data_IF_292602975544
#
_entry.id   IF_292602975544
#
_cell.length_a   1.000
_cell.length_b   1.000
_cell.length_c   1.000
_cell.angle_alpha   90.00
_cell.angle_beta   90.00
_cell.angle_gamma   90.00
#
_symmetry.space_group_name_H-M   'P 1'
#
loop_
_entity.id
_entity.type
_entity.pdbx_description
1 polymer ?
#
# COMPACT_ATOMS: atom_id res chain seq x y z
N UNK A 1 8.69 7.92 -7.42
CA UNK A 1 8.06 7.37 -6.07
C UNK A 1 7.52 6.09 -6.25
N UNK A 2 7.80 5.55 -4.58
CA UNK A 2 7.70 4.30 -4.29
C UNK A 2 6.56 4.09 -3.39
N UNK A 3 5.94 3.32 -2.75
CA UNK A 3 4.70 2.92 -1.47
C UNK A 3 5.66 1.99 -0.80
N UNK A 4 5.70 2.05 0.26
CA UNK A 4 5.58 1.39 1.53
C UNK A 4 4.28 0.73 1.78
N UNK A 5 4.38 -0.33 1.53
CA UNK A 5 2.63 -0.82 1.48
C UNK A 5 3.01 -2.17 3.19
N UNK A 6 2.44 -1.91 4.42
CA UNK A 6 2.63 -2.45 5.66
C UNK A 6 1.13 -3.00 5.78
N UNK A 7 1.24 -4.43 5.90
CA UNK A 7 -0.22 -5.43 6.02
C UNK A 7 -0.04 -5.74 7.74
N UNK A 8 -1.30 -5.78 7.93
CA UNK A 8 -1.38 -5.90 9.73
C UNK A 8 -2.72 -6.07 9.74
N UNK A 9 -2.62 -7.28 11.13
CA UNK A 9 -4.19 -7.10 11.69
C UNK A 9 -4.63 -6.49 13.01
N UNK A 10 -5.44 -6.54 13.55
CA UNK A 10 -5.83 -5.64 14.74
C UNK A 10 -5.58 -7.41 15.59
N UNK A 11 -4.95 -7.05 16.45
CA UNK A 11 -4.68 -8.39 17.69
C UNK A 11 -5.70 -8.87 18.19
N UNK A 12 -5.67 -9.91 18.39
CA UNK A 12 -7.11 -10.73 19.75
C UNK A 12 -7.56 -10.15 20.49
N UNK A 13 -8.79 -9.69 20.21
CA UNK A 13 -9.36 -9.19 21.18
C UNK A 13 -9.73 -7.53 21.42
N UNK A 14 -8.41 -6.95 20.72
CA UNK A 14 -8.84 -5.34 20.36
C UNK A 14 -9.87 -5.12 19.24
N UNK A 15 -10.83 -3.95 19.92
CA UNK A 15 -11.71 -3.65 19.22
C UNK A 15 -11.46 -2.85 17.86
N UNK A 16 -12.50 -2.82 16.77
CA UNK A 16 -12.10 -2.44 15.31
C UNK A 16 -11.75 -1.08 15.74
N UNK A 17 -13.33 -0.31 16.08
CA UNK A 17 -13.18 1.03 16.25
C UNK A 17 -11.94 1.96 17.22
N UNK A 18 -11.61 1.13 18.48
CA UNK A 18 -10.39 1.55 19.34
C UNK A 18 -9.29 1.22 17.86
N UNK A 19 -9.16 0.35 17.16
CA UNK A 19 -7.71 0.46 15.89
C UNK A 19 -7.42 1.06 15.22
N UNK A 20 -8.87 1.53 14.66
CA UNK A 20 -8.57 2.37 13.56
C UNK A 20 -8.41 3.69 13.62
N UNK A 21 -9.08 3.92 15.23
CA UNK A 21 -9.02 5.37 15.70
C UNK A 21 -7.45 5.68 15.72
N UNK A 22 -6.66 4.76 16.22
CA UNK A 22 -5.48 4.68 16.59
C UNK A 22 -4.59 4.75 15.16
N UNK A 23 -5.07 3.94 14.25
CA UNK A 23 -4.46 4.50 12.90
C UNK A 23 -4.56 5.46 12.23
N UNK A 24 -5.59 5.91 12.23
CA UNK A 24 -6.24 7.26 12.01
C UNK A 24 -4.91 8.82 12.66
N UNK A 25 -5.17 8.56 14.14
CA UNK A 25 -4.42 9.21 14.59
C UNK A 25 -2.45 9.34 14.39
N UNK A 26 -2.27 8.10 14.04
CA UNK A 26 -0.97 8.25 13.23
C UNK A 26 -0.59 8.78 12.35
N UNK A 27 -1.39 7.75 11.07
CA UNK A 27 -1.75 8.88 10.00
C UNK A 27 -1.46 10.29 10.44
N UNK A 28 -2.47 11.20 11.21
CA UNK A 28 -2.37 12.08 11.01
C UNK A 28 -1.55 13.18 11.49
N UNK A 29 -0.47 12.29 12.46
CA UNK A 29 0.14 12.93 13.17
C UNK A 29 1.62 12.88 12.46
N UNK A 30 1.91 11.58 11.18
CA UNK A 30 2.66 11.61 10.54
C UNK A 30 2.71 12.83 9.41
N UNK A 31 1.16 13.57 8.83
CA UNK A 31 0.89 14.49 8.00
C UNK A 31 1.03 15.73 8.50
N UNK A 32 1.08 16.09 9.85
CA UNK A 32 1.11 17.04 10.74
C UNK A 32 2.80 17.46 10.91
N UNK A 33 3.27 16.63 10.69
CA UNK A 33 4.71 17.06 10.73
C UNK A 33 5.82 15.86 9.69
N UNK A 34 5.54 16.11 8.33
CA UNK A 34 6.23 14.90 7.31
C UNK A 34 7.61 14.94 7.24
N UNK A 35 8.25 13.88 7.28
CA UNK A 35 9.92 13.31 7.27
C UNK A 35 9.97 13.68 5.72
N UNK A 36 11.17 13.96 5.70
CA UNK A 36 11.76 14.24 4.01
C UNK A 36 11.34 13.14 3.46
N UNK A 37 11.28 13.51 2.57
CA UNK A 37 11.38 12.78 1.03
C UNK A 37 9.45 11.72 1.53
N UNK A 38 8.08 12.25 2.58
CA UNK A 38 7.58 11.71 3.12
C UNK A 38 6.16 12.66 1.81
N UNK A 39 5.69 11.39 1.10
CA UNK A 39 4.56 12.35 0.26
C UNK A 39 2.87 11.98 0.68
N UNK A 40 2.50 10.87 1.27
CA UNK A 40 2.12 11.00 2.36
C UNK A 40 1.54 9.54 2.63
N UNK A 41 0.15 9.43 3.48
CA UNK A 41 -0.10 8.04 3.66
C UNK A 41 -1.99 7.66 4.27
N UNK A 42 -2.14 6.24 4.27
CA UNK A 42 -3.49 5.98 4.11
C UNK A 42 -3.35 4.75 4.54
N UNK A 43 -4.64 4.24 5.46
CA UNK A 43 -4.39 2.85 6.05
C UNK A 43 -5.90 2.47 5.29
N UNK A 44 -5.94 1.91 4.41
CA UNK A 44 -7.21 0.80 4.65
C UNK A 44 -7.56 -0.56 5.13
N UNK A 45 -8.67 -0.69 5.29
CA UNK A 45 -8.98 -1.37 5.43
C UNK A 45 -9.54 -2.48 4.36
N UNK A 46 -8.95 -3.84 4.67
CA UNK A 46 -8.77 -5.13 3.57
C UNK A 46 -9.68 -6.40 4.28
N UNK A 47 -9.91 -6.98 2.90
CA UNK A 47 -10.86 -8.97 4.04
C UNK A 47 -10.41 -8.92 5.27
N UNK A 48 -9.11 -9.03 5.15
CA UNK A 48 -8.37 -10.06 5.89
C UNK A 48 -7.09 -9.17 6.93
N UNK A 49 -7.40 -7.98 7.00
CA UNK A 49 -6.58 -6.68 8.19
C UNK A 49 -6.76 -5.45 7.41
N UNK A 50 -5.35 -4.90 7.18
CA UNK A 50 -4.89 -3.91 6.72
C UNK A 50 -3.92 -3.42 6.28
N UNK A 51 -3.95 -2.47 5.23
CA UNK A 51 -2.59 -2.26 4.30
C UNK A 51 -2.70 -0.55 4.35
N UNK A 52 -1.77 -0.37 5.07
CA UNK A 52 -0.64 1.13 5.82
C UNK A 52 0.02 1.52 4.05
N UNK A 53 -0.36 2.58 3.23
CA UNK A 53 0.10 2.85 2.12
C UNK A 53 0.91 4.24 2.70
N UNK A 54 2.36 4.02 2.65
CA UNK A 54 3.25 5.32 2.92
C UNK A 54 3.90 5.52 1.31
N UNK A 55 3.41 6.36 0.49
CA UNK A 55 4.04 7.40 -0.05
C UNK A 55 5.29 8.13 0.43
N UNK A 56 6.24 7.45 -0.74
CA UNK A 56 7.60 8.20 -0.59
C UNK A 56 8.18 8.45 -1.82
N UNK A 57 8.86 9.49 -1.78
CA UNK A 57 10.24 10.06 -3.33
C UNK A 57 10.77 9.14 -3.78
N UNK A 58 11.37 8.40 -3.09
CA UNK A 58 12.46 7.46 -3.10
C UNK A 58 12.90 6.65 -1.98
N UNK A 59 13.81 5.68 -2.20
CA UNK A 59 14.43 4.98 -1.25
C UNK A 59 14.90 5.58 0.05
N UNK A 60 15.30 6.52 -0.83
CA UNK A 60 16.77 7.51 0.49
C UNK A 60 15.28 7.97 1.49
N UNK A 61 14.33 8.20 1.44
CA UNK A 61 13.12 9.08 2.54
C UNK A 61 12.51 7.23 3.56
N UNK A 62 13.04 6.38 2.96
CA UNK A 62 12.67 5.12 4.04
C UNK A 62 13.07 4.96 5.79
N UNK A 63 14.63 5.64 5.06
CA UNK A 63 15.14 5.84 6.80
C UNK A 63 14.89 7.12 7.47
N UNK A 64 14.81 8.00 6.46
CA UNK A 64 13.95 9.40 7.54
C UNK A 64 12.49 8.77 8.47
N UNK A 65 11.47 7.83 7.31
CA UNK A 65 10.02 7.66 7.37
C UNK A 65 10.26 6.92 8.71
N UNK A 66 11.07 5.65 8.81
CA UNK A 66 11.31 4.92 9.83
C UNK A 66 11.74 5.61 11.33
N UNK A 67 12.72 6.19 11.18
CA UNK A 67 13.54 7.40 12.33
C UNK A 67 11.74 8.00 12.94
N UNK A 68 11.15 8.67 11.92
CA UNK A 68 10.12 9.89 12.42
C UNK A 68 9.18 8.64 12.82
N UNK A 69 8.66 7.88 12.51
CA UNK A 69 7.40 6.58 12.71
C UNK A 69 7.22 6.59 14.96
N UNK A 70 9.08 6.30 14.91
CA UNK A 70 9.57 5.83 16.08
C UNK A 70 10.08 7.32 17.19
N UNK A 71 10.09 8.13 16.47
CA UNK A 71 10.49 8.80 17.39
C UNK A 71 10.22 10.73 17.31
N UNK A 72 10.19 11.09 18.49
CA UNK A 72 9.45 12.55 18.70
C UNK A 72 8.07 12.43 19.42
N UNK A 73 7.17 13.39 19.03
CA UNK A 73 6.08 13.51 19.04
C UNK A 73 4.97 12.55 18.77
N UNK A 74 6.09 11.60 17.63
CA UNK A 74 5.28 10.73 16.86
C UNK A 74 5.20 9.20 17.66
N UNK A 75 6.15 8.97 18.39
CA UNK A 75 6.52 7.65 18.96
C UNK A 75 4.97 6.81 20.33
N UNK A 76 4.69 8.24 20.80
CA UNK A 76 3.41 7.45 21.07
C UNK A 76 2.21 7.21 20.45
N UNK A 77 2.05 7.69 19.22
CA UNK A 77 0.82 7.30 18.07
C UNK A 77 1.37 6.09 17.94
N UNK A 78 2.65 6.24 16.90
CA UNK A 78 3.18 4.74 16.75
C UNK A 78 3.00 3.30 17.89
N UNK A 79 3.07 3.42 18.97
CA UNK A 79 3.34 2.37 19.87
C UNK A 79 1.74 2.26 20.46
N UNK A 80 0.91 3.37 20.12
CA UNK A 80 -0.35 3.17 21.05
C UNK A 80 -0.89 2.06 19.19
N UNK A 81 -0.27 2.05 17.85
CA UNK A 81 -0.93 1.23 17.32
C UNK A 81 -0.25 -0.73 16.90
N UNK A 82 1.21 -0.17 17.64
CA UNK A 82 1.80 -1.06 17.57
C UNK A 82 1.39 -1.85 18.93
N UNK A 83 1.60 -1.37 19.66
CA UNK A 83 0.69 -2.84 20.97
C UNK A 83 -0.53 -3.40 20.66
N UNK A 84 -1.47 -2.69 19.46
CA UNK A 84 -2.80 -3.32 19.04
C UNK A 84 -2.72 -4.23 17.72
N UNK A 85 -1.49 -4.28 17.12
CA UNK A 85 -1.72 -5.03 15.78
C UNK A 85 -0.82 -6.30 16.14
N UNK A 86 -0.97 -7.16 15.17
CA UNK A 86 -0.54 -8.45 15.09
C UNK A 86 -0.20 -8.55 13.22
N UNK A 87 0.15 -9.73 12.73
CA UNK A 87 0.88 -10.22 11.75
C UNK A 87 1.39 -9.41 10.72
N UNK A 88 2.82 -8.51 10.92
CA UNK A 88 2.91 -7.63 10.06
C UNK A 88 3.82 -8.05 9.42
N UNK A 89 3.51 -7.56 8.08
CA UNK A 89 4.67 -7.70 6.80
C UNK A 89 4.62 -6.67 5.79
N UNK A 90 5.93 -6.35 5.87
CA UNK A 90 6.24 -5.22 4.41
C UNK A 90 6.25 -5.50 3.30
N UNK A 91 5.77 -4.50 2.20
CA UNK A 91 6.05 -4.53 0.49
C UNK A 91 6.55 -3.23 0.14
N UNK A 92 7.66 -3.27 -0.52
CA UNK A 92 7.88 -1.51 -1.69
C UNK A 92 7.81 -2.59 -2.76
N UNK A 93 6.71 -0.82 -3.23
CA UNK A 93 6.34 -0.80 -4.45
C UNK A 93 6.84 0.36 -5.50
N UNK A 94 6.95 0.55 -6.59
CA UNK A 94 7.59 1.31 -7.06
C UNK A 94 6.30 1.42 -8.27
N UNK A 95 6.03 3.02 -8.25
CA UNK A 95 5.14 3.02 -9.38
C UNK A 95 5.39 3.23 -10.94
N UNK A 96 4.44 2.59 -11.37
CA UNK A 96 4.71 2.24 -13.06
C UNK A 96 4.20 3.17 -13.76
N UNK A 97 2.76 3.12 -13.50
CA UNK A 97 2.03 4.23 -14.01
C UNK A 97 0.81 4.60 -12.90
N UNK A 98 0.47 5.52 -13.57
CA UNK A 98 -0.88 6.17 -13.19
C UNK A 98 -0.32 7.56 -11.77
N UNK A 99 -1.77 8.22 -11.41
CA UNK A 99 -1.10 8.79 -10.66
C UNK A 99 -2.07 8.01 -9.06
N UNK A 100 -1.40 8.14 -7.83
CA UNK A 100 -1.67 7.95 -6.85
C UNK A 100 -2.84 9.10 -6.17
N UNK A 101 -3.94 8.39 -5.71
CA UNK A 101 -4.83 9.12 -5.12
C UNK A 101 -5.71 7.89 -4.18
N UNK A 102 -6.27 8.49 -2.82
CA UNK A 102 -7.05 7.94 -2.00
C UNK A 102 -8.58 7.07 -1.87
N UNK A 103 -8.94 7.48 -3.25
CA UNK A 103 -10.69 7.09 -3.48
C UNK A 103 -10.56 5.75 -4.31
N UNK A 104 -9.81 4.93 -4.13
CA UNK A 104 -9.66 4.09 -5.06
C UNK A 104 -9.68 2.97 -3.98
N UNK A 105 -11.31 2.00 -4.89
CA UNK A 105 -12.17 1.05 -3.54
C UNK A 105 -11.56 -0.54 -4.26
N UNK A 106 -10.47 -0.22 -5.22
CA UNK A 106 -10.12 -2.04 -4.97
C UNK A 106 -8.22 -2.40 -5.41
N UNK A 107 -7.57 -3.07 -4.66
CA UNK A 107 -6.31 -3.29 -5.32
C UNK A 107 -6.45 -4.84 -5.97
N UNK A 108 -5.99 -4.84 -7.46
CA UNK A 108 -5.71 -6.08 -8.08
C UNK A 108 -4.33 -6.63 -7.74
N UNK A 109 -4.55 -7.91 -7.47
CA UNK A 109 -2.92 -8.31 -7.13
C UNK A 109 -2.83 -9.36 -8.67
N UNK A 110 -1.39 -9.13 -9.44
CA UNK A 110 -1.64 -10.01 -10.17
C UNK A 110 -0.15 -10.44 -10.38
N UNK A 111 -0.10 -11.84 -11.15
CA UNK A 111 1.14 -11.80 -11.72
C UNK A 111 1.58 -12.03 -13.03
N UNK A 112 2.97 -11.49 -13.50
CA UNK A 112 3.29 -11.63 -15.11
C UNK A 112 3.66 -13.35 -15.34
N UNK A 113 2.64 -13.42 -16.97
CA UNK A 113 2.88 -14.61 -16.97
C UNK A 113 4.29 -14.91 -17.24
N UNK A 114 4.41 -16.12 -17.22
CA UNK A 114 5.90 -17.01 -17.28
C UNK A 114 6.25 -17.03 -19.35
N UNK A 115 7.54 -16.17 -19.25
CA UNK A 115 7.92 -16.41 -20.42
C UNK A 115 7.84 -15.00 -21.48
N UNK A 116 6.53 -14.10 -20.95
CA UNK A 116 6.23 -12.82 -21.18
C UNK A 116 7.29 -12.12 -20.86
N UNK A 117 7.87 -11.30 -21.97
CA UNK A 117 8.80 -10.33 -21.50
C UNK A 117 8.12 -8.72 -20.45
N UNK A 118 9.01 -8.23 -19.75
CA UNK A 118 8.34 -7.18 -18.94
C UNK A 118 7.79 -5.83 -20.05
N UNK A 119 8.38 -5.95 -21.10
CA UNK A 119 7.77 -5.11 -22.27
C UNK A 119 6.10 -5.19 -23.07
N UNK A 120 6.35 -6.60 -23.01
CA UNK A 120 5.19 -7.01 -23.79
C UNK A 120 4.13 -7.43 -22.59
N UNK A 121 4.20 -7.53 -21.69
CA UNK A 121 3.34 -7.70 -20.23
C UNK A 121 2.97 -6.38 -20.00
N UNK A 122 3.18 -5.41 -19.73
CA UNK A 122 3.12 -3.54 -19.95
C UNK A 122 2.55 -2.93 -21.03
N UNK A 123 2.45 -3.66 -21.92
CA UNK A 123 1.69 -3.61 -23.48
C UNK A 123 0.59 -4.10 -23.42
N UNK A 124 0.61 -5.64 -22.87
CA UNK A 124 -0.78 -6.06 -22.17
C UNK A 124 -2.22 -5.54 -21.09
N UNK A 125 -1.03 -4.77 -20.59
CA UNK A 125 -1.83 -3.72 -19.34
C UNK A 125 -2.44 -2.75 -20.00
N UNK A 126 -2.02 -1.98 -21.08
CA UNK A 126 -1.71 -0.67 -21.70
C UNK A 126 -3.72 -0.14 -21.55
N UNK A 127 -4.48 -1.27 -22.06
CA UNK A 127 -6.36 -0.89 -21.71
C UNK A 127 -6.81 -0.34 -20.83
N UNK A 128 -5.60 -0.95 -19.32
CA UNK A 128 -5.99 -0.34 -18.35
C UNK A 128 -5.27 0.63 -17.62
N UNK A 129 -4.32 0.51 -18.08
CA UNK A 129 -3.09 2.16 -17.13
C UNK A 129 -2.97 2.97 -17.93
N UNK A 130 -4.14 3.55 -19.00
CA UNK A 130 -3.85 4.49 -19.44
C UNK A 130 -4.85 5.13 -19.00
N UNK A 131 -5.79 4.75 -18.30
CA UNK A 131 -7.15 5.59 -17.64
C UNK A 131 -6.36 6.14 -16.25
N UNK A 132 -6.76 7.44 -16.38
CA UNK A 132 -5.84 8.12 -15.25
C UNK A 132 -6.29 7.63 -13.52
N UNK A 133 -7.36 7.31 -13.38
CA UNK A 133 -7.94 6.84 -12.10
C UNK A 133 -7.14 5.19 -11.41
N UNK A 134 -6.52 4.56 -12.62
CA UNK A 134 -5.81 3.40 -12.41
C UNK A 134 -4.01 3.57 -12.30
N UNK A 135 -4.11 2.98 -11.01
CA UNK A 135 -2.44 3.19 -10.82
C UNK A 135 -1.71 1.23 -11.56
N UNK A 136 -0.67 1.44 -11.52
CA UNK A 136 0.17 -0.13 -12.07
C UNK A 136 1.43 0.36 -10.75
N UNK A 137 1.78 -0.69 -10.09
CA UNK A 137 2.85 -0.90 -9.24
C UNK A 137 3.66 -2.15 -9.36
N UNK A 138 5.14 -2.08 -8.97
CA UNK A 138 5.81 -2.84 -9.51
C UNK A 138 6.16 -2.88 -7.69
N UNK A 139 6.73 -4.75 -7.46
CA UNK A 139 6.95 -4.99 -6.33
C UNK A 139 8.94 -4.56 -6.56
N UNK A 140 9.45 -4.13 -5.79
CA UNK A 140 10.98 -3.66 -6.00
C UNK A 140 11.82 -5.22 -5.54
N UNK A 141 12.28 -5.47 -6.79
CA UNK A 141 13.47 -6.48 -6.10
C UNK A 141 12.25 -7.72 -5.65
N UNK A 142 12.38 -8.41 -4.73
CA UNK A 142 11.64 -9.41 -3.52
C UNK A 142 11.82 -8.66 -1.97
N UNK A 143 11.62 -7.53 -2.31
CA UNK A 143 11.03 -6.76 -0.60
C UNK A 143 9.48 -6.92 -0.60
N UNK A 144 9.36 -8.01 -0.04
CA UNK A 144 7.74 -8.37 0.24
C UNK A 144 7.09 -9.31 -0.14
N UNK A 145 5.94 -9.78 -0.08
CA UNK A 145 5.46 -11.39 -0.63
C UNK A 145 4.80 -10.86 -2.20
N UNK A 146 4.75 -11.89 -2.84
CA UNK A 146 4.09 -12.03 -4.12
C UNK A 146 2.74 -11.29 -3.34
N UNK A 147 1.99 -11.37 -5.16
CA UNK A 147 2.45 -11.70 -6.31
C UNK A 147 3.42 -10.08 -6.26
N UNK A 148 3.40 -10.07 -7.65
CA UNK A 148 4.71 -9.23 -8.00
C UNK A 148 4.31 -7.11 -8.63
N UNK A 149 2.74 -7.96 -9.41
CA UNK A 149 2.73 -6.79 -9.04
C UNK A 149 1.26 -6.36 -8.29
N UNK A 150 1.17 -5.39 -8.33
CA UNK A 150 -0.42 -4.80 -8.08
C UNK A 150 -1.16 -3.10 -9.18
N UNK A 151 -2.20 -3.67 -9.06
CA UNK A 151 -3.09 -2.12 -9.69
C UNK A 151 -4.24 -1.41 -8.46
N UNK A 152 -4.02 -0.43 -8.75
CA UNK A 152 -5.16 -0.20 -7.94
C UNK A 152 -6.37 1.00 -8.55
N UNK A 153 -7.19 0.91 -8.66
CA UNK A 153 -8.68 1.19 -9.01
C UNK A 153 -10.05 1.94 -8.30
N UNK A 154 -10.62 2.45 -8.88
CA UNK A 154 -12.09 2.80 -8.46
C UNK A 154 -12.81 1.61 -8.25
N UNK A 155 -12.87 0.53 -9.33
CA UNK A 155 -13.84 -0.26 -9.22
C UNK A 155 -12.75 -1.68 -9.85
N UNK A 156 -13.43 -2.84 -9.62
CA UNK A 156 -13.06 -4.27 -10.41
C UNK A 156 -12.28 -4.03 -12.01
N UNK A 157 -11.50 -4.73 -12.29
CA UNK A 157 -10.73 -4.82 -13.47
C UNK A 157 -10.55 -5.91 -14.45
N UNK A 158 -11.63 -5.67 -15.46
CA UNK A 158 -11.53 -7.22 -15.81
C UNK A 158 -10.34 -7.33 -16.99
N UNK A 159 -9.47 -8.50 -15.92
CA UNK A 159 -8.03 -8.56 -16.68
C UNK A 159 -7.91 -10.33 -16.80
N UNK A 160 -7.07 -10.64 -17.92
CA UNK A 160 -6.87 -11.76 -18.73
C UNK A 160 -6.68 -13.10 -17.48
N UNK A 161 -7.28 -14.19 -17.05
CA UNK A 161 -6.50 -15.47 -16.41
C UNK A 161 -5.96 -15.27 -16.24
N UNK A 162 -4.68 -15.74 -17.18
CA UNK A 162 -3.31 -16.02 -17.14
C UNK A 162 -2.64 -15.02 -16.42
N UNK A 163 -2.98 -14.16 -16.03
CA UNK A 163 -2.33 -12.97 -15.17
C UNK A 163 -2.61 -13.21 -13.65
N UNK A 164 -3.41 -14.20 -13.44
CA UNK A 164 -3.97 -14.77 -12.30
C UNK A 164 -4.38 -13.53 -11.43
N UNK A 165 -5.46 -12.50 -11.89
CA UNK A 165 -6.06 -11.40 -10.91
C UNK A 165 -6.33 -12.05 -9.74
N UNK A 166 -6.26 -11.29 -8.87
CA UNK A 166 -6.65 -11.35 -7.24
C UNK A 166 -7.37 -10.01 -6.59
N UNK A 167 -8.64 -10.10 -7.04
CA UNK A 167 -9.27 -8.52 -6.96
C UNK A 167 -9.68 -8.43 -5.21
N UNK A 168 -9.04 -7.81 -4.50
CA UNK A 168 -9.30 -7.54 -3.06
C UNK A 168 -10.13 -5.85 -2.61
N UNK A 169 -11.39 -5.63 -2.40
CA UNK A 169 -11.46 -4.48 -2.01
C UNK A 169 -11.19 -3.86 -0.69
N UNK A 170 -10.72 -2.67 -0.51
CA UNK A 170 -10.28 -2.00 0.16
C UNK A 170 -11.04 -0.55 0.33
N UNK A 171 -11.32 0.03 1.61
CA UNK A 171 -11.97 1.08 2.05
C UNK A 171 -10.76 2.11 3.15
N UNK A 172 -10.47 3.20 2.40
CA UNK A 172 -9.52 4.19 3.53
C UNK A 172 -10.45 4.17 4.98
N UNK A 173 -9.73 4.32 5.96
CA UNK A 173 -10.22 4.80 7.38
C UNK A 173 -9.85 6.26 8.36
#
# INVERSE_FOLDING_TARGET
MLAYVFFHSAAVGVEVAAYETALRRFHATLAGSPPSGFLGSTSYRMRDGYADWYLVESSAALDPLNEAAVSGARAASHDAVAGMSADGAGKLLALVSGRPGPERSVEVRLSKPKGVSYADFYRRLEPWTSRDEVTLWRRMMVLGPPPEFCMVAPSELDLPAEMTPETVPRSSI
#
